data_IF_635488548730
#
_entry.id   IF_635488548730
#
_cell.length_a   1.000
_cell.length_b   1.000
_cell.length_c   1.000
_cell.angle_alpha   90.00
_cell.angle_beta   90.00
_cell.angle_gamma   90.00
#
_symmetry.space_group_name_H-M   'P 1'
#
loop_
_entity.id
_entity.type
_entity.pdbx_description
1 polymer ?
#
# COMPACT_ATOMS: atom_id res chain seq x y z
N UNK A 1 0.98 -5.46 -23.05
CA UNK A 1 0.78 -6.06 -21.73
C UNK A 1 1.58 -7.93 -22.13
N UNK A 2 2.67 -8.18 -21.86
CA UNK A 2 3.19 -9.59 -21.95
C UNK A 2 1.98 -10.60 -20.87
N UNK A 3 1.65 -11.72 -22.10
CA UNK A 3 0.96 -13.11 -21.31
C UNK A 3 1.19 -12.82 -19.89
N UNK A 4 0.68 -12.09 -19.34
CA UNK A 4 0.92 -12.53 -17.39
C UNK A 4 1.22 -13.88 -16.76
N UNK A 5 0.70 -14.99 -17.49
CA UNK A 5 0.98 -16.71 -17.35
C UNK A 5 1.46 -16.35 -17.69
N UNK A 6 2.51 -16.21 -18.87
CA UNK A 6 3.77 -16.63 -19.66
C UNK A 6 5.12 -16.31 -18.69
N UNK A 7 4.82 -14.85 -18.06
CA UNK A 7 5.66 -14.46 -16.97
C UNK A 7 5.79 -14.84 -15.64
N UNK A 8 4.67 -15.46 -15.04
CA UNK A 8 3.86 -16.13 -14.37
C UNK A 8 5.40 -17.32 -14.39
N UNK A 9 4.89 -18.42 -15.40
CA UNK A 9 5.27 -19.82 -15.97
C UNK A 9 7.08 -19.56 -15.96
N UNK A 10 7.66 -18.45 -16.68
CA UNK A 10 8.58 -18.34 -16.67
C UNK A 10 9.53 -18.02 -15.09
N UNK A 11 9.18 -16.88 -14.66
CA UNK A 11 9.55 -16.81 -12.87
C UNK A 11 9.37 -18.48 -12.17
N UNK A 12 8.55 -19.09 -12.62
CA UNK A 12 8.00 -19.99 -11.63
C UNK A 12 9.37 -21.30 -12.42
N UNK A 13 9.92 -20.90 -13.03
CA UNK A 13 11.58 -21.27 -13.21
C UNK A 13 12.50 -20.55 -12.97
N UNK A 14 12.48 -19.43 -12.13
CA UNK A 14 13.72 -18.92 -11.76
C UNK A 14 14.29 -18.04 -12.71
N UNK A 15 13.62 -17.77 -13.80
CA UNK A 15 13.90 -17.09 -15.06
C UNK A 15 14.33 -15.19 -14.67
N UNK A 16 15.45 -15.28 -14.82
CA UNK A 16 16.08 -13.62 -14.23
C UNK A 16 15.30 -12.61 -15.17
N UNK A 17 15.31 -12.80 -16.02
CA UNK A 17 14.62 -11.74 -17.07
C UNK A 17 13.10 -11.63 -16.74
N UNK A 18 12.11 -12.65 -16.51
CA UNK A 18 10.66 -12.65 -16.37
C UNK A 18 10.83 -12.50 -14.43
N UNK A 19 11.42 -12.37 -13.39
CA UNK A 19 11.15 -11.59 -11.89
C UNK A 19 12.20 -10.59 -12.91
N UNK A 20 13.26 -9.99 -13.37
CA UNK A 20 13.79 -8.36 -13.22
C UNK A 20 12.15 -7.72 -13.71
N UNK A 21 11.81 -8.55 -14.64
CA UNK A 21 10.24 -7.62 -15.63
C UNK A 21 9.16 -7.20 -14.87
N UNK A 22 8.69 -8.43 -13.86
CA UNK A 22 7.95 -8.35 -12.55
C UNK A 22 8.51 -7.09 -11.49
N UNK A 23 9.72 -6.88 -11.25
CA UNK A 23 10.08 -6.08 -10.37
C UNK A 23 9.93 -4.93 -11.18
N UNK A 24 10.36 -4.32 -12.29
CA UNK A 24 10.03 -3.21 -13.04
C UNK A 24 9.06 -2.38 -12.92
N UNK A 25 7.64 -3.17 -13.34
CA UNK A 25 6.57 -3.28 -13.28
C UNK A 25 5.89 -2.80 -11.96
N UNK A 26 5.97 -4.14 -11.02
CA UNK A 26 5.54 -3.69 -9.78
C UNK A 26 6.31 -2.95 -7.99
N UNK A 27 7.53 -2.66 -8.56
CA UNK A 27 8.41 -2.12 -7.89
C UNK A 27 7.70 -0.67 -7.06
N UNK A 28 7.62 0.28 -8.35
CA UNK A 28 7.04 1.63 -8.15
C UNK A 28 5.83 1.80 -7.29
N UNK A 29 4.66 0.86 -8.14
CA UNK A 29 3.85 1.18 -7.02
C UNK A 29 3.70 0.19 -5.71
N UNK A 30 4.60 -0.44 -5.45
CA UNK A 30 4.28 -1.22 -4.07
C UNK A 30 5.27 0.13 -3.03
N UNK A 31 6.02 0.54 -3.63
CA UNK A 31 7.06 1.75 -3.08
C UNK A 31 5.71 2.92 -2.66
N UNK A 32 4.78 3.35 -3.63
CA UNK A 32 4.25 4.66 -3.79
C UNK A 32 2.62 4.48 -2.54
N UNK A 33 2.35 2.71 -2.77
CA UNK A 33 1.77 2.00 -1.54
C UNK A 33 2.13 2.08 -0.35
N UNK A 34 3.11 1.81 -0.46
CA UNK A 34 4.16 1.84 1.15
C UNK A 34 3.94 2.82 1.87
N UNK A 35 4.41 4.55 1.29
CA UNK A 35 3.94 5.67 1.49
C UNK A 35 3.07 6.29 1.82
N UNK A 36 1.93 5.92 1.16
CA UNK A 36 0.52 6.19 1.28
C UNK A 36 0.38 5.86 2.72
N UNK A 37 0.59 4.33 2.91
CA UNK A 37 0.34 3.78 4.42
C UNK A 37 0.96 4.93 5.62
N UNK A 38 1.76 5.48 5.27
CA UNK A 38 2.32 6.46 6.19
C UNK A 38 4.28 5.95 6.79
N UNK A 39 4.56 5.01 5.49
CA UNK A 39 5.74 5.00 6.36
C UNK A 39 6.80 5.21 5.41
N UNK A 40 7.85 6.28 6.15
CA UNK A 40 9.02 6.57 5.46
C UNK A 40 9.63 5.93 3.93
N UNK A 41 10.61 6.74 3.18
CA UNK A 41 11.36 6.49 2.07
C UNK A 41 12.34 5.07 1.97
N UNK A 42 12.57 5.50 3.48
CA UNK A 42 13.81 3.76 3.35
C UNK A 42 12.85 2.71 4.02
N UNK A 43 11.75 2.93 4.81
CA UNK A 43 10.87 1.66 4.85
C UNK A 43 10.47 1.38 3.90
N UNK A 44 10.08 1.67 2.63
CA UNK A 44 9.31 1.99 1.49
C UNK A 44 9.88 0.90 0.77
N UNK A 45 11.28 1.19 0.81
CA UNK A 45 12.34 0.63 -0.33
C UNK A 45 12.56 -0.74 0.77
N UNK A 46 12.52 -1.20 2.05
CA UNK A 46 12.72 -2.02 2.75
C UNK A 46 11.72 -2.95 2.42
N UNK A 47 10.04 -2.19 2.42
CA UNK A 47 9.45 -3.00 2.10
C UNK A 47 9.12 -3.81 0.74
N UNK A 48 9.36 -2.89 -0.10
CA UNK A 48 9.74 -3.27 -1.45
C UNK A 48 10.67 -4.62 -1.79
N UNK A 49 11.79 -4.57 -0.86
CA UNK A 49 12.84 -5.40 -1.13
C UNK A 49 12.83 -7.10 -0.35
N UNK A 50 11.36 -6.50 1.22
CA UNK A 50 11.15 -7.90 1.29
C UNK A 50 9.88 -8.72 0.57
N UNK A 51 9.20 -7.49 0.03
CA UNK A 51 8.25 -8.67 -0.84
C UNK A 51 8.62 -9.44 -1.96
N UNK A 52 9.97 -8.91 -2.19
CA UNK A 52 10.43 -9.43 -3.52
C UNK A 52 11.05 -10.47 -3.14
N UNK A 53 12.01 -10.50 -1.83
CA UNK A 53 12.49 -11.60 -1.30
C UNK A 53 11.46 -13.10 -0.95
N UNK A 54 10.49 -12.38 -0.02
CA UNK A 54 9.13 -13.44 0.33
C UNK A 54 8.57 -14.29 -0.76
N UNK A 55 8.76 -13.05 -2.39
CA UNK A 55 8.05 -13.76 -3.60
C UNK A 55 9.16 -14.88 -4.16
N UNK A 56 10.42 -14.64 -4.10
CA UNK A 56 11.57 -15.69 -4.40
C UNK A 56 11.35 -16.77 -3.56
N UNK A 57 11.31 -16.65 -2.23
CA UNK A 57 11.05 -18.04 -1.26
C UNK A 57 9.81 -18.81 -1.48
N UNK A 58 8.83 -18.12 -1.92
CA UNK A 58 7.77 -19.04 -2.19
C UNK A 58 7.76 -19.70 -3.25
N UNK A 59 8.35 -19.18 -4.96
CA UNK A 59 8.73 -19.51 -6.36
C UNK A 59 9.61 -20.62 -5.83
N UNK A 60 10.86 -20.17 -5.04
CA UNK A 60 11.39 -21.35 -4.99
C UNK A 60 10.84 -22.43 -4.14
N UNK A 61 9.98 -22.76 -3.38
CA UNK A 61 9.16 -23.69 -2.90
C UNK A 61 8.48 -24.27 -3.61
N UNK A 62 8.04 -23.59 -4.89
CA UNK A 62 6.42 -24.56 -5.49
C UNK A 62 5.32 -23.41 -5.73
N UNK A 63 5.39 -22.54 -4.52
CA UNK A 63 4.21 -21.83 -3.72
C UNK A 63 3.98 -20.47 -4.48
N UNK A 64 4.48 -20.08 -5.47
CA UNK A 64 4.46 -18.89 -6.51
C UNK A 64 3.07 -18.45 -6.78
N UNK A 65 2.82 -17.28 -6.51
CA UNK A 65 1.28 -17.05 -7.56
C UNK A 65 1.49 -17.91 -8.86
N UNK A 66 0.36 -18.31 -9.08
CA UNK A 66 -0.42 -18.98 -10.46
C UNK A 66 -1.30 -18.07 -10.84
N UNK A 67 -1.71 -17.06 -10.94
CA UNK A 67 -2.76 -15.97 -11.21
C UNK A 67 -2.53 -14.41 -10.90
N UNK A 68 -3.17 -13.93 -10.88
CA UNK A 68 -2.90 -12.14 -10.59
C UNK A 68 -1.65 -12.15 -9.64
N UNK A 69 -0.40 -11.47 -9.78
CA UNK A 69 0.60 -11.76 -9.08
C UNK A 69 0.64 -9.83 -8.57
N UNK A 70 0.36 -8.90 -9.51
CA UNK A 70 0.07 -7.54 -9.00
C UNK A 70 -0.81 -8.02 -7.30
N UNK A 71 -2.00 -8.87 -7.62
CA UNK A 71 -2.58 -9.23 -6.13
C UNK A 71 -1.93 -9.71 -5.00
N UNK A 72 -1.05 -10.88 -5.24
CA UNK A 72 -0.05 -11.40 -4.67
C UNK A 72 0.88 -10.39 -3.83
N UNK A 73 1.30 -9.32 -4.59
CA UNK A 73 2.20 -8.66 -4.22
C UNK A 73 2.27 -7.78 -3.30
N UNK A 74 0.95 -7.04 -3.15
CA UNK A 74 -0.04 -6.38 -3.01
C UNK A 74 -0.08 -7.16 -1.30
N UNK A 75 -1.07 -8.04 -1.28
CA UNK A 75 -1.11 -9.05 -0.39
C UNK A 75 -0.16 -8.96 0.55
N UNK A 76 1.61 -9.23 0.15
CA UNK A 76 2.51 -9.78 1.12
C UNK A 76 2.93 -8.58 1.03
N UNK A 77 2.76 -6.91 0.71
CA UNK A 77 3.37 -5.56 1.23
C UNK A 77 2.14 -5.58 2.24
N UNK A 78 0.99 -5.55 2.77
CA UNK A 78 -0.03 -5.42 3.20
C UNK A 78 0.23 -6.17 4.65
N UNK A 79 0.48 -7.62 4.16
CA UNK A 79 0.89 -8.04 5.42
C UNK A 79 2.22 -7.31 6.07
N UNK A 80 3.25 -6.95 5.54
CA UNK A 80 4.67 -6.41 5.81
C UNK A 80 3.77 -5.32 6.64
N UNK A 81 3.52 -4.50 6.41
CA UNK A 81 3.12 -2.94 6.92
C UNK A 81 1.80 -2.91 8.45
N UNK A 82 1.29 -3.92 8.15
CA UNK A 82 0.54 -4.17 9.59
C UNK A 82 1.14 -4.61 10.19
N UNK A 83 2.16 -5.41 9.81
CA UNK A 83 2.77 -6.58 11.16
C UNK A 83 3.51 -5.36 11.46
N UNK A 84 4.08 -4.75 10.79
CA UNK A 84 5.56 -3.15 10.89
C UNK A 84 4.48 -2.88 11.82
N UNK A 85 3.88 -1.73 11.90
CA UNK A 85 2.81 -1.30 12.31
C UNK A 85 2.00 -1.38 13.71
N UNK A 86 1.23 -3.23 14.18
CA UNK A 86 1.45 -3.56 15.46
C UNK A 86 2.93 -3.29 16.23
N UNK A 87 4.11 -3.95 15.48
CA UNK A 87 4.91 -4.03 16.24
C UNK A 87 5.40 -2.73 17.23
N UNK A 88 5.47 -1.52 16.26
CA UNK A 88 5.55 -0.28 16.70
C UNK A 88 4.60 0.16 17.82
N UNK A 89 3.30 -0.17 17.65
CA UNK A 89 2.43 0.17 18.80
C UNK A 89 3.12 -0.65 19.77
N UNK A 90 3.33 -1.97 19.98
CA UNK A 90 3.83 -2.87 21.34
C UNK A 90 4.91 -2.03 21.96
N UNK A 91 6.17 -1.41 20.79
CA UNK A 91 7.47 -1.16 21.55
C UNK A 91 7.12 0.19 21.61
N UNK A 92 5.96 1.20 21.22
CA UNK A 92 6.28 2.88 21.41
C UNK A 92 5.98 3.17 23.41
N UNK A 93 6.84 3.59 23.77
CA UNK A 93 6.76 4.21 25.48
C UNK A 93 5.23 5.15 25.04
N UNK A 94 4.16 4.67 26.01
CA UNK A 94 2.85 5.81 25.89
C UNK A 94 2.80 7.15 25.65
N UNK A 95 3.70 7.70 24.90
CA UNK A 95 3.98 9.02 24.87
C UNK A 95 5.07 10.07 23.67
N UNK A 96 4.76 9.16 22.98
CA UNK A 96 5.79 9.21 21.59
C UNK A 96 5.25 9.05 20.32
N UNK A 97 3.93 9.45 20.10
CA UNK A 97 3.36 9.82 18.86
C UNK A 97 4.14 10.91 18.01
N UNK A 98 5.15 11.05 17.84
CA UNK A 98 5.98 12.33 16.94
C UNK A 98 6.06 11.31 15.78
N UNK A 99 5.26 11.35 14.38
CA UNK A 99 5.29 10.99 13.16
C UNK A 99 7.38 11.78 13.08
N UNK A 100 8.01 11.10 12.93
CA UNK A 100 9.02 11.84 12.10
C UNK A 100 8.79 12.15 10.40
N UNK A 101 8.38 13.56 10.28
CA UNK A 101 8.18 14.55 9.19
C UNK A 101 9.61 14.15 8.51
N UNK A 102 9.88 13.21 7.29
CA UNK A 102 10.75 13.32 6.47
C UNK A 102 10.96 14.97 6.31
N UNK A 103 12.35 15.34 5.93
CA UNK A 103 12.67 16.47 5.17
C UNK A 103 11.91 16.30 3.47
N UNK A 104 10.77 17.41 3.44
CA UNK A 104 10.41 17.30 2.55
C UNK A 104 11.00 18.19 1.62
N UNK A 105 10.88 17.51 0.20
CA UNK A 105 11.19 18.45 -1.27
C UNK A 105 11.13 19.64 -0.85
N UNK A 106 11.83 20.65 -1.25
CA UNK A 106 12.22 22.40 -1.70
C UNK A 106 10.84 22.93 -2.24
N UNK A 107 10.07 23.35 -1.49
CA UNK A 107 8.84 24.28 -1.63
C UNK A 107 8.54 24.83 -3.24
N UNK A 108 9.76 25.02 -3.95
CA UNK A 108 9.81 25.70 -5.31
C UNK A 108 8.81 24.67 -6.50
N UNK A 109 9.10 23.33 -6.29
CA UNK A 109 8.76 22.25 -7.59
C UNK A 109 7.46 22.14 -7.26
N UNK A 110 6.51 22.73 -6.25
CA UNK A 110 5.26 22.04 -6.05
C UNK A 110 3.99 22.34 -6.99
N UNK A 111 3.82 21.55 -7.84
CA UNK A 111 1.85 21.76 -8.29
C UNK A 111 0.86 21.64 -7.56
N UNK A 112 -0.05 22.60 -7.69
CA UNK A 112 -1.37 22.36 -6.65
C UNK A 112 -1.74 21.46 -6.32
N UNK A 113 -1.63 20.51 -7.76
CA UNK A 113 -2.20 18.46 -7.31
C UNK A 113 -1.13 17.94 -6.51
N UNK A 114 -0.18 17.96 -6.19
CA UNK A 114 1.13 17.43 -5.59
C UNK A 114 0.49 18.24 -3.96
N UNK A 115 0.42 18.88 -3.87
CA UNK A 115 -0.12 19.60 -2.45
C UNK A 115 -1.46 19.26 -2.15
N UNK A 116 -2.23 18.97 -2.84
CA UNK A 116 -3.51 18.34 -2.13
C UNK A 116 -3.63 16.80 -2.45
N UNK A 117 -3.03 16.27 -3.14
CA UNK A 117 -2.41 15.14 -2.30
C UNK A 117 -1.45 14.53 -1.04
N UNK A 118 -0.60 15.66 -0.96
CA UNK A 118 -0.21 15.68 0.25
C UNK A 118 -1.00 15.40 1.36
N UNK A 119 -1.85 17.24 1.49
CA UNK A 119 -2.89 17.26 2.15
C UNK A 119 -4.11 16.22 2.27
N UNK A 120 -4.17 15.41 1.42
CA UNK A 120 -5.07 14.07 1.50
C UNK A 120 -4.23 12.99 2.05
N UNK A 121 -3.40 12.84 1.86
CA UNK A 121 -2.73 11.62 2.80
C UNK A 121 -2.17 12.39 3.90
N UNK A 122 -1.88 13.26 4.79
CA UNK A 122 -2.18 13.32 5.83
C UNK A 122 -3.31 13.51 6.42
N UNK A 123 -4.26 13.54 5.77
CA UNK A 123 -5.83 13.74 6.22
C UNK A 123 -5.96 12.25 6.52
N UNK A 124 -5.52 11.34 5.53
CA UNK A 124 -6.36 10.04 5.89
C UNK A 124 -5.23 9.26 7.02
N UNK A 125 -3.71 9.34 7.28
CA UNK A 125 -3.34 9.72 8.61
C UNK A 125 -3.68 9.58 9.60
N UNK A 126 -3.99 11.04 9.89
CA UNK A 126 -4.46 11.36 11.04
C UNK A 126 -6.09 10.92 11.20
N UNK A 127 -6.90 10.96 10.44
CA UNK A 127 -8.46 10.83 10.48
C UNK A 127 -8.75 9.05 10.29
N UNK A 128 -7.88 8.22 9.50
CA UNK A 128 -8.87 6.73 9.13
C UNK A 128 -8.14 5.81 10.18
N UNK A 129 -8.72 5.09 10.48
CA UNK A 129 -7.99 3.66 10.81
C UNK A 129 -6.88 3.22 10.03
N UNK A 130 -5.74 2.29 10.77
CA UNK A 130 -5.14 1.47 9.35
C UNK A 130 -6.15 0.92 8.51
N UNK A 131 -6.76 -0.14 9.03
CA UNK A 131 -7.54 -1.00 7.86
C UNK A 131 -8.60 -0.18 6.58
N UNK A 132 -9.12 1.27 7.68
CA UNK A 132 -9.88 1.86 6.60
C UNK A 132 -8.56 3.05 5.59
N UNK A 133 -7.96 3.15 5.92
CA UNK A 133 -6.76 3.54 5.15
C UNK A 133 -6.03 2.41 4.16
N UNK A 134 -5.92 1.22 4.31
CA UNK A 134 -5.50 0.42 3.30
C UNK A 134 -6.58 -0.04 2.63
N UNK A 135 -8.02 -0.10 2.52
CA UNK A 135 -8.93 -0.69 1.93
C UNK A 135 -9.13 0.55 0.80
N UNK A 136 -8.75 1.69 1.68
CA UNK A 136 -9.21 3.12 0.55
C UNK A 136 -8.03 3.37 -0.54
N UNK A 137 -7.04 2.98 -0.32
CA UNK A 137 -5.33 2.99 -0.98
C UNK A 137 -5.81 2.02 -1.89
N UNK A 138 -5.83 0.72 -1.70
CA UNK A 138 -6.51 -0.32 -3.01
C UNK A 138 -7.04 -0.11 -3.67
N UNK A 139 -8.56 0.23 -3.09
CA UNK A 139 -9.46 0.73 -3.47
C UNK A 139 -9.51 1.70 -5.04
N UNK A 140 -9.03 3.13 -4.09
CA UNK A 140 -9.25 4.42 -4.93
C UNK A 140 -7.80 4.74 -5.70
N UNK A 141 -6.73 4.27 -5.15
CA UNK A 141 -5.07 4.69 -5.46
C UNK A 141 -4.91 3.23 -6.08
N UNK A 142 -5.17 2.06 -6.03
CA UNK A 142 -4.40 0.87 -6.97
C UNK A 142 -5.56 0.15 -7.90
N UNK A 143 -6.88 1.10 -7.72
CA UNK A 143 -7.87 0.24 -8.61
C UNK A 143 -8.26 -1.37 -8.51
N UNK A 144 -8.42 -2.05 -7.07
CA UNK A 144 -8.23 -3.11 -6.58
C UNK A 144 -9.86 -3.14 -6.82
N UNK A 145 -10.45 -4.37 -7.67
CA UNK A 145 -11.76 -4.79 -7.02
C UNK A 145 -12.10 -4.86 -6.21
N UNK A 146 -13.26 -4.78 -5.39
CA UNK A 146 -14.01 -5.52 -3.72
C UNK A 146 -13.65 -6.71 -3.62
N UNK A 147 -13.34 -7.46 -4.70
CA UNK A 147 -13.28 -8.72 -4.43
C UNK A 147 -11.80 -9.53 -4.24
N UNK A 148 -10.57 -8.54 -4.95
CA UNK A 148 -9.15 -8.62 -4.68
C UNK A 148 -8.85 -7.67 -3.48
N UNK A 149 -9.19 -6.31 -3.07
CA UNK A 149 -9.16 -6.12 -1.85
C UNK A 149 -9.88 -7.05 -0.84
N UNK A 150 -10.70 -7.25 -0.92
CA UNK A 150 -11.06 -8.42 0.64
C UNK A 150 -9.73 -9.56 0.41
N UNK A 151 -9.16 -10.15 -0.71
CA UNK A 151 -8.44 -11.08 -0.78
C UNK A 151 -7.11 -10.60 -0.26
N UNK A 152 -6.74 -9.16 -0.93
CA UNK A 152 -5.69 -8.46 -0.17
C UNK A 152 -5.55 -9.11 1.70
N UNK A 153 -6.39 -7.89 2.04
CA UNK A 153 -6.71 -7.66 3.31
C UNK A 153 -6.92 -8.82 4.01
N UNK A 154 -7.23 -9.71 3.20
CA UNK A 154 -7.73 -10.97 4.44
C UNK A 154 -9.14 -11.07 5.10
N UNK A 155 -10.46 -10.57 4.34
CA UNK A 155 -11.48 -9.77 4.67
C UNK A 155 -12.65 -10.40 3.85
N UNK A 156 -13.66 -10.80 4.37
CA UNK A 156 -14.73 -10.64 3.48
C UNK A 156 -15.40 -9.62 3.02
N UNK A 157 -15.78 -9.38 1.86
CA UNK A 157 -16.63 -8.55 0.96
C UNK A 157 -17.39 -7.56 1.56
N UNK A 158 -17.94 -8.02 2.38
CA UNK A 158 -18.43 -7.42 3.22
C UNK A 158 -18.29 -5.77 4.38
N UNK A 159 -17.56 -6.86 4.65
CA UNK A 159 -16.18 -6.48 5.88
C UNK A 159 -15.58 -5.32 5.26
N UNK A 160 -14.74 -5.83 3.60
CA UNK A 160 -14.61 -4.09 2.83
C UNK A 160 -14.90 -2.80 2.98
N UNK A 161 -16.44 -3.53 2.10
CA UNK A 161 -17.64 -2.16 2.07
C UNK A 161 -18.22 -1.69 3.37
N UNK A 162 -17.96 -2.26 4.74
CA UNK A 162 -18.04 -1.34 5.18
C UNK A 162 -16.88 -0.21 5.95
N UNK A 163 -15.64 -0.85 5.97
CA UNK A 163 -14.31 -0.41 6.13
C UNK A 163 -14.26 1.08 5.31
N UNK A 164 -14.41 0.91 3.87
CA UNK A 164 -14.65 1.57 2.92
C UNK A 164 -15.75 2.63 3.31
N UNK A 165 -16.86 2.23 3.76
CA UNK A 165 -17.91 3.32 3.56
C UNK A 165 -17.69 4.15 4.86
N UNK A 166 -17.51 3.40 5.82
CA UNK A 166 -16.71 3.88 7.04
C UNK A 166 -15.43 5.26 7.07
N UNK A 167 -14.12 4.78 6.29
CA UNK A 167 -13.39 5.99 5.40
C UNK A 167 -13.80 7.26 5.01
N UNK A 168 -14.63 6.37 3.88
CA UNK A 168 -15.39 7.77 2.73
C UNK A 168 -15.87 8.93 3.92
N UNK A 169 -16.94 8.57 4.74
CA UNK A 169 -17.77 9.27 5.66
C UNK A 169 -16.95 9.65 6.49
N UNK A 170 -16.08 9.34 6.77
CA UNK A 170 -15.04 10.20 7.77
C UNK A 170 -14.12 11.31 7.45
N UNK A 171 -13.45 10.79 5.75
CA UNK A 171 -12.74 11.57 4.79
C UNK A 171 -14.48 13.01 4.39
N UNK A 172 -15.30 12.49 4.31
CA UNK A 172 -16.38 13.57 3.95
C UNK A 172 -16.81 14.91 4.94
N UNK A 173 -17.05 14.05 6.30
CA UNK A 173 -16.51 14.89 7.62
C UNK A 173 -15.42 16.05 7.46
N UNK A 174 -14.61 15.61 7.74
CA UNK A 174 -13.32 15.99 7.79
C UNK A 174 -13.06 17.63 6.53
N UNK A 175 -12.95 17.23 4.93
CA UNK A 175 -13.00 17.72 4.38
C UNK A 175 -14.20 18.44 4.12
N UNK A 176 -15.32 18.48 4.19
CA UNK A 176 -16.81 19.36 4.62
C UNK A 176 -16.71 20.53 5.49
N UNK A 177 -15.78 20.71 6.62
CA UNK A 177 -15.39 21.54 7.61
C UNK A 177 -14.40 22.10 7.15
N UNK A 178 -13.68 21.55 6.21
CA UNK A 178 -12.12 22.39 5.83
C UNK A 178 -12.85 23.47 4.95
N UNK A 179 -13.95 23.17 3.96
CA UNK A 179 -14.70 24.01 2.50
C UNK A 179 -15.31 24.67 2.69
N UNK A 180 -16.17 24.91 4.04
CA UNK A 180 -16.80 25.87 4.99
C UNK A 180 -16.73 26.90 5.44
N UNK A 181 -14.92 27.15 5.14
CA UNK A 181 -14.28 28.84 5.83
C UNK A 181 -13.48 29.67 4.53
N UNK A 182 -14.41 30.31 3.68
CA UNK A 182 -14.65 31.04 2.97
C UNK A 182 -15.62 31.65 2.85
#
# INVERSE_FOLDING_TARGET
MKDETAVITAAGSLDQDALSAIFDEYAPALYKYSLRLGVNSQEADQIVGDVFARLLEKIAEGKGPRTNVRSYLFQIAYHIVVDQARERQRTAPSDLADSIKEEMEPVQSRTEEKMLLEELSEVMQRELTEEQRNVIVLRFQEDFSLKETAAIVGKDINAVKALQNRGINKLRQVMGRTGGSL
#
